data_IF_838304208846
#
_entry.id   IF_838304208846
#
_cell.length_a   1.000
_cell.length_b   1.000
_cell.length_c   1.000
_cell.angle_alpha   90.00
_cell.angle_beta   90.00
_cell.angle_gamma   90.00
#
_symmetry.space_group_name_H-M   'P 1'
#
loop_
_entity.id
_entity.type
_entity.pdbx_description
1 polymer ?
#
# COMPACT_ATOMS: atom_id res chain seq x y z
N UNK A 1 23.14 -52.40 11.23
CA UNK A 1 23.80 -52.28 9.25
C UNK A 1 23.92 -50.99 9.35
N UNK A 2 25.33 -50.04 9.88
CA UNK A 2 26.17 -49.93 9.69
C UNK A 2 26.43 -48.78 8.36
N UNK A 3 26.91 -47.76 8.80
CA UNK A 3 27.39 -46.90 7.99
C UNK A 3 27.16 -45.85 7.01
N UNK A 4 27.01 -44.51 7.04
CA UNK A 4 28.89 -43.95 7.44
C UNK A 4 28.93 -42.50 7.08
N UNK A 5 29.37 -41.77 7.93
CA UNK A 5 29.94 -40.63 7.94
C UNK A 5 30.90 -40.33 6.52
N UNK A 6 30.56 -38.88 5.73
CA UNK A 6 31.86 -38.21 5.13
C UNK A 6 31.80 -37.05 5.40
N UNK A 7 32.93 -36.50 5.68
CA UNK A 7 33.20 -35.23 6.25
C UNK A 7 34.13 -35.04 5.09
N UNK A 8 34.61 -34.05 4.22
CA UNK A 8 35.06 -33.62 3.31
C UNK A 8 35.31 -31.62 3.90
N UNK A 9 36.27 -31.76 4.54
CA UNK A 9 37.32 -30.35 4.65
C UNK A 9 38.06 -30.18 3.51
N UNK A 10 37.80 -28.86 2.98
CA UNK A 10 38.58 -28.56 2.06
C UNK A 10 39.08 -26.44 2.44
N UNK A 11 40.02 -26.81 3.17
CA UNK A 11 40.95 -25.44 3.18
C UNK A 11 41.39 -24.85 1.79
N UNK A 12 41.48 -23.71 1.71
CA UNK A 12 42.82 -22.82 0.73
C UNK A 12 42.77 -21.61 1.12
N UNK A 13 43.46 -21.06 1.38
CA UNK A 13 44.52 -20.20 1.66
C UNK A 13 44.49 -19.07 0.11
N UNK A 14 44.81 -17.88 0.77
CA UNK A 14 45.05 -16.77 0.69
C UNK A 14 45.72 -16.31 -0.61
N UNK A 15 44.98 -14.71 -0.82
CA UNK A 15 45.72 -13.96 -1.06
C UNK A 15 45.15 -12.31 -1.09
N UNK A 16 46.48 -11.55 -0.45
CA UNK A 16 46.35 -10.06 -0.70
C UNK A 16 46.42 -9.59 -1.81
N UNK A 17 45.85 -8.53 -2.07
CA UNK A 17 45.89 -7.46 -2.88
C UNK A 17 45.94 -6.69 -2.72
N UNK A 18 46.57 -5.36 -2.45
CA UNK A 18 46.65 -4.34 -2.28
C UNK A 18 46.78 -3.70 -3.21
N UNK A 19 45.45 -2.80 -3.63
CA UNK A 19 45.19 -1.83 -4.95
C UNK A 19 44.87 -0.90 -4.19
N UNK A 20 45.60 0.61 -4.57
CA UNK A 20 45.04 1.80 -4.69
C UNK A 20 44.25 2.60 -4.16
N UNK A 21 43.80 3.79 -3.51
CA UNK A 21 42.83 4.78 -3.64
C UNK A 21 42.65 5.78 -4.72
N UNK A 22 41.55 5.66 -5.12
CA UNK A 22 41.10 7.23 -5.63
C UNK A 22 39.60 7.75 -4.76
N UNK A 23 40.22 8.83 -4.83
CA UNK A 23 38.86 9.54 -3.76
C UNK A 23 37.91 9.57 -5.42
N UNK A 24 36.81 9.73 -4.84
CA UNK A 24 35.96 10.05 -5.29
C UNK A 24 34.93 10.61 -4.03
N UNK A 25 34.29 11.94 -4.21
CA UNK A 25 33.83 12.87 -3.42
C UNK A 25 32.02 12.50 -3.48
N UNK A 26 31.48 11.51 -2.04
CA UNK A 26 30.35 11.74 -2.37
C UNK A 26 29.91 13.15 -1.50
N UNK A 27 29.17 13.66 -2.41
CA UNK A 27 27.99 15.01 -2.57
C UNK A 27 26.98 14.25 -1.55
N UNK A 28 26.76 15.12 -0.14
CA UNK A 28 25.59 14.19 1.15
C UNK A 28 24.37 14.81 0.08
N UNK A 29 23.54 14.00 -0.10
CA UNK A 29 22.23 14.20 -0.61
C UNK A 29 21.32 15.35 0.10
N UNK A 30 20.73 15.89 -0.19
CA UNK A 30 20.22 17.11 0.69
C UNK A 30 18.94 16.55 1.28
N UNK A 31 19.16 16.85 2.85
CA UNK A 31 17.97 16.73 3.86
C UNK A 31 16.46 16.81 3.32
N UNK A 32 15.40 15.73 3.21
CA UNK A 32 14.58 16.43 3.17
C UNK A 32 14.31 17.29 3.90
N UNK A 33 13.42 18.68 3.62
CA UNK A 33 13.17 20.33 4.26
C UNK A 33 11.62 19.24 5.01
N UNK A 34 11.42 19.56 6.08
CA UNK A 34 10.75 19.88 7.25
C UNK A 34 9.79 21.26 6.62
N UNK A 35 9.23 21.54 5.82
CA UNK A 35 8.52 22.41 5.18
C UNK A 35 7.04 22.36 6.38
N UNK A 36 6.92 23.23 8.15
CA UNK A 36 5.43 23.37 8.48
C UNK A 36 5.06 24.34 7.92
N UNK A 37 3.59 24.11 7.70
CA UNK A 37 2.66 24.77 7.31
C UNK A 37 1.18 24.67 7.85
N UNK A 38 0.68 25.32 8.44
CA UNK A 38 -1.16 25.28 9.02
C UNK A 38 -1.91 25.60 7.93
N UNK A 39 -3.04 25.10 7.28
CA UNK A 39 -3.70 25.97 7.04
C UNK A 39 -5.00 25.15 6.38
N UNK A 40 -6.46 25.23 7.44
CA UNK A 40 -7.44 24.55 7.07
C UNK A 40 -7.95 25.14 5.53
N UNK A 41 -8.40 23.78 5.44
CA UNK A 41 -8.98 23.32 3.64
C UNK A 41 -9.36 22.42 3.22
N UNK A 42 -10.72 22.20 2.69
CA UNK A 42 -10.81 20.44 2.40
C UNK A 42 -10.08 20.40 1.55
N UNK A 43 -8.91 19.50 2.00
CA UNK A 43 -7.68 19.06 0.98
C UNK A 43 -7.96 17.62 0.27
N UNK A 44 -8.17 18.00 -1.06
CA UNK A 44 -7.92 16.64 -1.89
C UNK A 44 -6.38 16.31 -1.41
N UNK A 45 -6.77 15.26 -0.94
CA UNK A 45 -5.54 14.56 0.04
C UNK A 45 -4.18 14.01 -1.58
N UNK A 46 -3.41 14.09 -1.84
CA UNK A 46 -2.56 14.01 -2.65
C UNK A 46 -1.61 12.68 -2.14
N UNK A 47 -2.32 11.84 -1.82
CA UNK A 47 -1.98 10.58 -1.51
C UNK A 47 -2.60 9.08 -2.41
N UNK A 48 -2.27 8.34 -2.23
CA UNK A 48 -2.64 6.87 -2.75
C UNK A 48 -3.48 5.43 -2.02
N UNK A 49 -3.47 6.01 -0.82
CA UNK A 49 -3.89 5.22 0.27
C UNK A 49 -4.99 5.61 1.03
N UNK A 50 -5.92 4.85 1.34
CA UNK A 50 -7.00 4.87 1.75
C UNK A 50 -6.83 3.72 3.58
N UNK A 51 -6.68 4.15 4.85
CA UNK A 51 -6.35 3.00 5.74
C UNK A 51 -8.03 3.19 6.72
N UNK A 52 -8.19 1.93 6.78
CA UNK A 52 -9.22 1.33 7.29
C UNK A 52 -8.84 1.12 9.17
N UNK A 53 -9.45 2.01 10.20
CA UNK A 53 -9.32 1.50 11.30
C UNK A 53 -10.55 1.50 12.25
N UNK A 54 -10.65 1.07 13.50
CA UNK A 54 -11.99 1.26 14.12
C UNK A 54 -13.20 1.92 14.04
N UNK A 55 -12.38 3.45 13.95
CA UNK A 55 -13.13 4.52 13.63
C UNK A 55 -13.78 4.16 12.30
N UNK A 56 -13.53 3.86 11.05
CA UNK A 56 -13.80 3.70 9.95
C UNK A 56 -12.77 3.94 8.85
N UNK A 57 -12.80 4.74 7.50
CA UNK A 57 -12.24 4.25 6.33
C UNK A 57 -11.49 5.85 6.74
N UNK A 58 -10.03 6.31 6.68
CA UNK A 58 -9.86 7.29 5.93
C UNK A 58 -8.23 7.80 5.21
N UNK A 59 -8.54 8.44 4.18
CA UNK A 59 -9.71 9.33 3.43
C UNK A 59 -11.22 8.90 3.07
N UNK A 60 -11.71 9.57 3.39
CA UNK A 60 -13.38 9.20 3.05
C UNK A 60 -13.41 9.32 1.76
N UNK A 61 -13.02 10.70 1.07
CA UNK A 61 -12.91 10.72 -0.33
C UNK A 61 -11.22 10.90 -0.95
N UNK A 62 -11.22 10.53 -1.98
CA UNK A 62 -9.41 10.47 -2.39
C UNK A 62 -9.92 10.33 -4.05
N UNK A 63 -8.79 11.61 -4.19
CA UNK A 63 -9.10 11.86 -5.72
C UNK A 63 -7.58 11.44 -6.44
N UNK A 64 -7.70 10.64 -7.45
CA UNK A 64 -6.14 10.35 -7.94
C UNK A 64 -6.22 10.53 -9.42
N UNK A 65 -5.05 10.83 -10.06
CA UNK A 65 -4.97 10.22 -11.68
C UNK A 65 -5.48 9.15 -12.22
N UNK A 66 -5.78 8.82 -13.65
CA UNK A 66 -6.64 8.11 -14.06
C UNK A 66 -4.85 7.22 -14.06
N UNK A 67 -5.35 5.53 -14.07
CA UNK A 67 -4.20 4.61 -14.13
C UNK A 67 -3.32 4.24 -12.58
N UNK A 68 -4.10 5.26 -12.21
CA UNK A 68 -3.10 5.26 -10.41
C UNK A 68 -3.95 3.83 -9.64
N UNK A 69 -3.32 2.98 -9.09
CA UNK A 69 -3.45 2.18 -8.33
C UNK A 69 -3.22 2.72 -6.52
N UNK A 70 -4.83 2.90 -5.88
CA UNK A 70 -5.15 2.64 -4.48
C UNK A 70 -4.93 1.85 -3.32
N UNK A 71 -4.25 2.06 -2.99
CA UNK A 71 -3.92 1.03 -1.71
C UNK A 71 -4.68 1.05 0.02
N UNK A 72 -5.58 0.31 0.11
CA UNK A 72 -6.00 -0.35 0.88
C UNK A 72 -5.02 -0.45 2.45
N UNK A 73 -5.33 -0.05 3.27
CA UNK A 73 -4.50 -0.55 4.70
C UNK A 73 -5.20 -0.79 5.71
N UNK A 74 -5.78 -2.17 6.45
CA UNK A 74 -6.57 -2.64 7.28
C UNK A 74 -5.40 -2.04 8.62
N UNK A 75 -5.68 -1.22 9.36
CA UNK A 75 -5.19 -0.79 10.94
C UNK A 75 -6.09 -0.99 12.33
N UNK A 76 -6.85 -1.93 11.82
CA UNK A 76 -8.23 -2.16 12.97
C UNK A 76 -7.75 -3.61 13.23
N UNK A 77 -8.67 -3.65 14.07
CA UNK A 77 -7.95 -5.23 14.82
C UNK A 77 -8.94 -6.27 14.41
N UNK A 78 -9.62 -6.33 13.47
CA UNK A 78 -10.68 -7.39 12.62
C UNK A 78 -10.42 -7.32 11.07
N UNK A 79 -11.19 -8.20 10.48
CA UNK A 79 -11.11 -8.61 8.88
C UNK A 79 -11.77 -7.48 8.27
N UNK A 80 -11.96 -6.86 7.22
CA UNK A 80 -12.59 -6.02 6.42
C UNK A 80 -12.61 -6.71 4.78
N UNK A 81 -13.75 -6.80 4.30
CA UNK A 81 -13.90 -6.81 3.11
C UNK A 81 -14.21 -5.54 2.15
N UNK A 82 -13.23 -5.34 1.66
CA UNK A 82 -13.49 -3.54 0.67
C UNK A 82 -13.97 -4.44 -1.12
N UNK A 83 -15.36 -3.46 -1.45
CA UNK A 83 -15.56 -3.79 -2.72
C UNK A 83 -16.47 -2.32 -2.72
N UNK A 84 -16.29 -2.38 -4.50
CA UNK A 84 -17.02 -1.27 -4.88
C UNK A 84 -18.81 -1.24 -4.68
N UNK A 85 -19.07 -0.33 -4.85
CA UNK A 85 -20.58 -0.07 -4.94
C UNK A 85 -21.37 -0.58 -6.57
N UNK A 86 -22.73 -0.74 -6.56
CA UNK A 86 -23.60 -1.18 -5.02
C UNK A 86 -23.54 -2.68 -4.87
N UNK A 87 -23.55 -2.60 -3.68
CA UNK A 87 -24.18 -4.12 -3.12
C UNK A 87 -25.31 -4.43 -3.33
N UNK A 88 -25.26 -5.67 -3.75
CA UNK A 88 -24.38 -6.82 -3.76
C UNK A 88 -23.42 -7.13 -4.81
N UNK A 89 -23.36 -6.08 -5.78
CA UNK A 89 -23.61 -6.57 -7.60
C UNK A 89 -22.19 -5.69 -7.37
N UNK A 90 -21.23 -5.34 -7.04
CA UNK A 90 -19.89 -4.26 -6.93
C UNK A 90 -19.80 -4.19 -8.70
N UNK A 91 -20.02 -3.74 -8.87
CA UNK A 91 -20.19 -3.70 -10.94
C UNK A 91 -19.64 -2.46 -11.19
N UNK A 92 -19.89 -1.01 -10.33
CA UNK A 92 -19.29 0.67 -10.61
C UNK A 92 -17.75 0.83 -11.16
N UNK A 93 -17.02 0.15 -10.30
CA UNK A 93 -15.85 0.23 -10.09
C UNK A 93 -15.32 -1.50 -10.07
N UNK A 94 -14.86 -2.41 -10.54
CA UNK A 94 -14.66 -3.55 -10.41
C UNK A 94 -13.24 -3.75 -10.60
N UNK A 95 -12.32 -2.69 -10.70
CA UNK A 95 -11.03 -2.37 -10.36
C UNK A 95 -10.63 -2.34 -8.85
N UNK A 96 -11.47 -1.86 -7.67
CA UNK A 96 -11.96 -2.09 -6.58
C UNK A 96 -11.80 -3.14 -5.61
N UNK A 97 -12.53 -3.99 -6.39
CA UNK A 97 -12.88 -5.33 -6.12
C UNK A 97 -11.54 -6.56 -5.84
N UNK A 98 -10.42 -5.72 -6.08
CA UNK A 98 -9.28 -6.71 -6.53
C UNK A 98 -8.92 -6.55 -4.74
N UNK A 99 -9.03 -5.34 -4.53
CA UNK A 99 -8.66 -5.51 -2.83
C UNK A 99 -9.48 -6.72 -1.70
N UNK A 100 -10.64 -6.90 -1.65
CA UNK A 100 -11.46 -7.73 -1.22
C UNK A 100 -10.56 -8.19 0.25
N UNK A 101 -11.07 -9.21 0.58
CA UNK A 101 -10.35 -9.67 2.26
C UNK A 101 -8.96 -8.74 2.42
N UNK A 102 -9.22 -8.15 3.48
CA UNK A 102 -8.14 -7.78 4.31
C UNK A 102 -8.34 -8.35 5.94
N UNK A 103 -7.20 -9.14 6.35
CA UNK A 103 -6.60 -9.21 7.65
C UNK A 103 -6.10 -8.34 8.49
N UNK A 104 -6.32 -8.09 9.90
CA UNK A 104 -5.64 -7.01 10.47
C UNK A 104 -4.22 -6.77 10.69
N UNK A 105 -3.52 -5.70 10.16
CA UNK A 105 -2.06 -5.26 9.55
C UNK A 105 -2.31 -5.08 7.91
N UNK A 106 -2.91 -5.95 7.11
CA UNK A 106 -2.76 -6.34 5.84
C UNK A 106 -2.94 -4.99 4.86
N UNK A 107 -2.27 -4.65 3.51
CA UNK A 107 -2.58 -3.71 2.96
C UNK A 107 -2.43 -4.28 1.22
N UNK A 108 -3.53 -4.29 0.88
CA UNK A 108 -3.86 -4.48 -0.79
C UNK A 108 -4.17 -3.36 -1.62
N UNK A 109 -4.10 -3.27 -2.65
CA UNK A 109 -4.32 -2.30 -3.85
C UNK A 109 -5.44 -3.20 -5.10
N UNK A 110 -5.77 -1.65 -5.43
CA UNK A 110 -6.72 -2.11 -6.53
C UNK A 110 -5.80 -2.21 -7.61
N UNK A 111 -7.02 -3.33 -8.89
CA UNK A 111 -6.17 -2.93 -10.07
C UNK A 111 -6.56 -1.51 -10.64
N UNK A 112 -5.59 -1.16 -11.74
CA UNK A 112 -5.46 0.08 -12.86
C UNK A 112 -6.68 0.99 -12.93
N UNK A 113 -6.89 2.45 -11.87
CA UNK A 113 -7.79 3.19 -12.25
C UNK A 113 -8.03 3.71 -13.35
N UNK A 114 -8.24 3.44 -14.21
CA UNK A 114 -8.00 3.67 -15.66
C UNK A 114 -9.30 4.77 -16.22
N UNK A 115 -10.36 4.37 -16.12
CA UNK A 115 -11.71 5.23 -16.47
C UNK A 115 -12.00 6.56 -15.51
N UNK A 116 -12.17 7.64 -15.79
CA UNK A 116 -12.27 8.47 -15.26
C UNK A 116 -13.52 8.67 -14.97
N UNK A 117 -13.75 9.11 -13.15
CA UNK A 117 -15.16 8.59 -12.97
C UNK A 117 -15.44 8.91 -11.38
N UNK A 118 -16.91 8.85 -10.64
CA UNK A 118 -16.62 8.56 -8.98
C UNK A 118 -16.84 7.31 -8.84
N UNK A 119 -16.35 6.96 -8.48
CA UNK A 119 -16.18 5.05 -7.22
C UNK A 119 -16.71 5.15 -6.04
N UNK A 120 -17.52 4.60 -5.26
CA UNK A 120 -18.28 4.28 -4.45
C UNK A 120 -17.76 3.05 -3.99
N UNK A 121 -17.65 3.09 -2.72
CA UNK A 121 -16.85 1.79 -1.96
C UNK A 121 -17.25 1.18 -0.81
N UNK A 122 -17.52 0.20 0.00
CA UNK A 122 -17.57 0.02 1.47
C UNK A 122 -16.89 -1.43 1.94
N UNK A 123 -17.06 -2.02 2.84
CA UNK A 123 -16.89 -3.24 3.54
C UNK A 123 -18.33 -3.92 3.24
N UNK A 124 -18.08 -5.07 2.42
CA UNK A 124 -18.84 -6.04 2.03
C UNK A 124 -20.07 -6.84 3.40
N UNK A 125 -18.93 -6.98 4.19
CA UNK A 125 -19.63 -7.80 5.77
C UNK A 125 -20.32 -6.34 6.57
N UNK A 126 -20.16 -5.25 6.09
CA UNK A 126 -20.35 -4.23 7.12
C UNK A 126 -21.17 -3.18 6.45
N UNK A 127 -21.82 -3.45 4.95
CA UNK A 127 -22.21 -2.93 4.15
C UNK A 127 -23.38 -1.47 4.39
N UNK A 128 -23.84 -1.37 5.27
CA UNK A 128 -24.72 -0.43 6.00
C UNK A 128 -24.22 0.05 6.54
N UNK A 129 -22.71 0.04 7.63
CA UNK A 129 -21.62 0.79 8.04
C UNK A 129 -21.33 1.81 7.28
N UNK A 130 -21.48 3.43 7.31
CA UNK A 130 -21.57 4.27 6.53
C UNK A 130 -20.01 4.77 7.09
N UNK A 131 -19.30 5.11 8.41
CA UNK A 131 -17.95 4.70 8.69
C UNK A 131 -16.73 3.96 8.02
N UNK A 132 -17.46 3.12 7.39
CA UNK A 132 -16.74 1.87 6.50
C UNK A 132 -16.81 2.30 4.92
N UNK A 133 -17.59 3.45 4.37
CA UNK A 133 -17.74 3.77 3.19
C UNK A 133 -16.87 5.09 2.79
N UNK A 134 -16.66 5.15 1.45
CA UNK A 134 -16.16 5.85 1.04
C UNK A 134 -16.48 6.18 -0.90
N UNK A 135 -15.25 6.81 -1.46
CA UNK A 135 -15.27 7.38 -2.65
C UNK A 135 -13.87 7.88 -2.99
N UNK A 136 -13.75 7.00 -4.05
CA UNK A 136 -11.98 7.60 -5.16
C UNK A 136 -12.99 7.99 -6.57
N UNK A 137 -12.06 9.44 -6.44
CA UNK A 137 -12.30 10.49 -7.52
C UNK A 137 -11.41 10.04 -8.62
N UNK A 138 -11.62 9.34 -9.93
CA UNK A 138 -10.86 9.54 -10.65
C UNK A 138 -10.41 10.75 -12.04
N UNK A 139 -9.09 11.02 -12.49
CA UNK A 139 -9.33 12.39 -12.75
C UNK A 139 -8.03 12.22 -14.20
#
# INVERSE_FOLDING_TARGET
MTGRLVAASCLAVGAIALGSACGGGYDPAPAPSTGGGGGGGGGSTTGTTITITSSGVSPKTLTVARGTQVTFTNNDSVNHEMNSDPHPTHTDCPEINSVGFLAPGQSKMTANLNTVRTCGYHDHARNTDTSLQGTIVIQ
#
